data_IF_474247633235
#
_entry.id   IF_474247633235
#
_cell.length_a   1.000
_cell.length_b   1.000
_cell.length_c   1.000
_cell.angle_alpha   90.00
_cell.angle_beta   90.00
_cell.angle_gamma   90.00
#
_symmetry.space_group_name_H-M   'P 1'
#
loop_
_entity.id
_entity.type
_entity.pdbx_description
1 polymer ?
#
# COMPACT_ATOMS: atom_id res chain seq x y z
N UNK A 1 -0.39 -8.71 7.24
CA UNK A 1 0.80 -7.73 6.84
C UNK A 1 1.47 -8.26 5.10
N UNK A 2 1.49 -7.49 4.35
CA UNK A 2 2.60 -7.72 3.30
C UNK A 2 3.94 -7.62 3.48
N UNK A 3 4.74 -8.37 3.04
CA UNK A 3 6.44 -8.58 3.32
C UNK A 3 6.69 -8.18 2.24
N UNK A 4 7.74 -6.81 2.10
CA UNK A 4 8.89 -6.84 1.08
C UNK A 4 10.11 -6.92 1.47
N UNK A 5 10.38 -8.27 0.60
CA UNK A 5 11.76 -8.78 1.38
C UNK A 5 12.53 -7.93 0.36
N UNK A 6 13.81 -7.67 1.05
CA UNK A 6 14.62 -6.92 0.66
C UNK A 6 16.30 -7.95 0.95
N UNK A 7 17.41 -7.84 0.61
CA UNK A 7 18.54 -8.67 0.54
C UNK A 7 18.82 -8.52 1.98
N UNK A 8 19.10 -7.92 2.66
CA UNK A 8 18.93 -7.75 4.17
C UNK A 8 18.04 -7.28 4.78
N UNK A 9 16.82 -6.97 4.84
CA UNK A 9 16.08 -6.99 5.93
C UNK A 9 14.34 -7.16 4.93
N UNK A 10 13.07 -7.54 6.06
CA UNK A 10 12.17 -7.16 5.31
C UNK A 10 11.14 -6.39 6.02
N UNK A 11 10.70 -5.64 4.97
CA UNK A 11 9.78 -4.52 5.56
C UNK A 11 8.48 -4.79 5.79
N UNK A 12 7.86 -4.47 6.71
CA UNK A 12 6.23 -4.77 6.84
C UNK A 12 5.76 -3.84 6.14
N UNK A 13 4.59 -3.86 5.39
CA UNK A 13 3.50 -3.21 5.04
C UNK A 13 2.26 -3.60 5.48
N UNK A 14 1.67 -2.84 6.00
CA UNK A 14 0.07 -2.75 6.46
C UNK A 14 -1.07 -1.77 5.55
N UNK A 15 -1.73 -2.14 5.10
CA UNK A 15 -2.84 -1.34 4.70
C UNK A 15 -4.33 -1.82 5.12
N UNK A 16 -4.67 -0.60 5.70
CA UNK A 16 -6.02 -0.63 6.60
C UNK A 16 -6.91 0.89 6.46
N UNK A 17 -7.57 1.32 7.27
CA UNK A 17 -8.43 2.10 7.76
C UNK A 17 -7.09 3.25 8.11
N UNK A 18 -5.91 3.18 8.98
CA UNK A 18 -5.31 4.29 9.70
C UNK A 18 -4.50 4.78 7.44
N UNK A 19 -4.00 3.68 7.14
CA UNK A 19 -3.34 4.00 5.90
C UNK A 19 -4.18 4.26 4.58
N UNK A 20 -5.61 3.87 4.42
CA UNK A 20 -6.27 4.94 3.64
C UNK A 20 -6.51 6.37 3.87
N UNK A 21 -6.37 6.74 5.34
CA UNK A 21 -6.59 8.06 5.62
C UNK A 21 -5.83 8.82 5.64
N UNK A 22 -4.15 8.11 5.97
CA UNK A 22 -2.77 8.79 5.91
C UNK A 22 -2.49 9.25 4.42
N UNK A 23 -2.81 8.64 3.39
CA UNK A 23 -2.97 8.89 1.71
C UNK A 23 -3.66 9.36 1.56
N UNK A 24 -4.97 9.68 1.61
CA UNK A 24 -6.71 10.63 1.34
C UNK A 24 -5.96 11.81 2.04
N UNK A 25 -5.05 12.14 3.03
CA UNK A 25 -5.04 13.41 3.48
C UNK A 25 -3.45 13.83 3.03
N UNK A 26 -2.56 13.24 2.89
CA UNK A 26 -1.50 13.68 1.61
C UNK A 26 -1.66 13.88 0.45
N UNK A 27 -2.34 13.52 -0.34
CA UNK A 27 -2.72 14.13 -1.39
C UNK A 27 -4.13 14.90 -1.13
N UNK A 28 -4.84 15.14 -0.56
CA UNK A 28 -5.70 15.93 -0.50
C UNK A 28 -6.73 15.30 -1.26
N UNK A 29 -7.28 14.28 -0.93
CA UNK A 29 -8.15 13.70 -1.41
C UNK A 29 -9.53 13.07 -0.90
N UNK A 30 -10.50 12.63 -1.38
CA UNK A 30 -12.10 12.17 -0.88
C UNK A 30 -11.44 10.57 -1.18
N UNK A 31 -12.64 9.77 -0.02
CA UNK A 31 -12.99 8.69 -0.39
C UNK A 31 -13.01 8.34 -1.41
N UNK A 32 -14.28 9.16 -2.71
CA UNK A 32 -14.44 8.70 -3.91
C UNK A 32 -13.40 8.90 -4.77
N UNK A 33 -12.51 9.73 -4.77
CA UNK A 33 -10.99 10.21 -5.48
C UNK A 33 -9.94 8.92 -5.01
N UNK A 34 -9.88 8.57 -3.97
CA UNK A 34 -9.32 7.42 -3.20
C UNK A 34 -9.41 6.03 -4.59
N UNK A 35 -11.06 5.48 -3.86
CA UNK A 35 -11.42 4.50 -5.32
C UNK A 35 -10.95 4.57 -6.55
N UNK A 36 -11.35 5.99 -7.24
CA UNK A 36 -11.06 6.36 -8.44
C UNK A 36 -9.69 6.18 -8.55
N UNK A 37 -8.80 6.33 -8.02
CA UNK A 37 -7.34 6.16 -8.26
C UNK A 37 -6.82 4.54 -8.22
N UNK A 38 -7.33 4.21 -7.38
CA UNK A 38 -6.98 2.83 -7.21
C UNK A 38 -7.32 1.87 -8.62
N UNK A 39 -8.49 2.53 -9.00
CA UNK A 39 -8.99 1.56 -10.09
C UNK A 39 -8.31 1.90 -11.35
N UNK A 40 -7.53 3.06 -11.42
CA UNK A 40 -6.64 3.11 -12.63
C UNK A 40 -5.93 1.70 -12.72
N UNK A 41 -4.88 1.68 -14.03
CA UNK A 41 -4.15 0.04 -14.35
C UNK A 41 -2.64 0.82 -14.36
N UNK A 42 -2.47 1.97 -14.54
CA UNK A 42 -1.37 2.66 -14.29
C UNK A 42 -1.44 3.20 -13.27
N UNK A 43 -0.65 3.22 -12.48
CA UNK A 43 0.38 4.98 -11.57
C UNK A 43 1.04 5.80 -11.88
N UNK A 44 1.47 7.02 -11.50
CA UNK A 44 2.44 7.55 -11.58
C UNK A 44 3.63 7.25 -10.47
N UNK A 45 4.90 7.52 -10.28
CA UNK A 45 5.53 6.85 -9.44
C UNK A 45 5.54 7.71 -8.57
N UNK A 46 5.61 8.48 -8.24
CA UNK A 46 5.37 9.00 -6.98
C UNK A 46 4.48 8.85 -6.04
N UNK A 47 3.24 8.35 -7.13
CA UNK A 47 1.78 7.84 -6.12
C UNK A 47 2.26 6.09 -5.44
N UNK A 48 3.10 5.48 -6.14
CA UNK A 48 3.90 4.15 -6.39
C UNK A 48 5.09 4.40 -4.52
N UNK A 49 5.65 5.50 -4.99
CA UNK A 49 6.17 5.66 -3.60
C UNK A 49 5.27 6.25 -2.19
N UNK A 50 4.64 6.83 -2.41
CA UNK A 50 4.07 7.16 -1.62
C UNK A 50 3.13 5.96 -0.92
N UNK A 51 2.35 5.03 -1.53
CA UNK A 51 1.69 3.77 -1.45
C UNK A 51 2.42 3.00 -0.84
N UNK A 52 4.15 2.96 -0.79
CA UNK A 52 4.93 1.87 -0.38
C UNK A 52 4.91 2.64 1.36
N UNK A 53 4.90 3.50 1.55
CA UNK A 53 5.93 4.13 2.83
C UNK A 53 4.26 4.91 3.07
N UNK A 54 3.41 4.70 2.87
CA UNK A 54 2.36 4.88 4.05
C UNK A 54 2.04 3.54 4.55
N UNK A 55 2.35 2.71 3.57
CA UNK A 55 2.27 0.79 4.04
C UNK A 55 2.88 1.14 5.20
N UNK A 56 4.26 0.84 5.16
CA UNK A 56 5.33 0.97 6.38
C UNK A 56 5.45 2.20 7.62
N UNK A 57 4.83 3.12 7.03
CA UNK A 57 4.31 3.92 8.42
C UNK A 57 3.02 3.31 9.20
N UNK A 58 2.32 3.02 8.56
CA UNK A 58 1.15 2.13 9.34
C UNK A 58 1.39 0.60 10.03
N UNK A 59 2.69 0.17 9.45
CA UNK A 59 3.17 -1.28 10.29
C UNK A 59 3.63 -1.07 11.32
N UNK A 60 4.64 0.36 11.31
CA UNK A 60 5.25 0.79 12.48
C UNK A 60 4.33 1.31 13.22
N UNK A 61 3.07 2.14 12.88
CA UNK A 61 2.06 2.29 13.83
C UNK A 61 1.51 1.20 14.51
N UNK A 62 1.14 0.09 14.01
CA UNK A 62 0.41 -1.14 14.48
C UNK A 62 1.07 -2.09 15.30
N UNK A 63 2.92 -1.96 14.88
CA UNK A 63 3.82 -2.73 15.85
C UNK A 63 4.36 -1.72 16.93
N UNK A 64 3.70 -0.76 16.90
CA UNK A 64 4.54 0.02 18.04
C UNK A 64 6.08 0.42 18.01
N UNK A 65 6.69 0.46 16.34
CA UNK A 65 8.05 0.93 16.34
C UNK A 65 8.26 2.13 15.88
N UNK A 66 9.19 2.82 16.05
CA UNK A 66 9.60 4.00 15.50
C UNK A 66 9.49 3.82 13.71
N UNK A 67 9.03 5.15 13.34
CA UNK A 67 9.24 5.50 11.94
C UNK A 67 10.51 5.80 11.46
N UNK A 68 11.47 5.69 11.13
CA UNK A 68 12.78 5.95 10.68
C UNK A 68 13.17 6.04 9.19
N UNK A 69 12.20 5.32 8.20
CA UNK A 69 13.09 5.31 6.97
C UNK A 69 11.49 6.58 6.43
N UNK A 70 12.26 7.51 5.60
CA UNK A 70 11.48 8.54 4.56
C UNK A 70 11.39 7.70 2.92
N UNK A 71 10.87 8.83 2.37
CA UNK A 71 10.68 8.25 0.63
C UNK A 71 11.38 7.85 0.25
N UNK A 72 12.45 8.71 0.43
CA UNK A 72 13.93 8.17 -0.18
C UNK A 72 14.41 7.04 0.05
N UNK A 73 14.05 7.26 1.20
CA UNK A 73 14.49 5.47 1.54
C UNK A 73 13.88 4.08 0.39
N UNK A 74 12.21 4.71 0.51
CA UNK A 74 11.28 3.70 -0.41
C UNK A 74 12.03 3.61 -1.43
N UNK A 75 12.74 4.78 -2.27
CA UNK A 75 12.80 4.42 -3.78
C UNK A 75 14.64 3.68 -3.80
N UNK A 76 15.30 3.64 -2.76
CA UNK A 76 16.01 2.43 -2.84
C UNK A 76 15.43 1.16 -2.56
N UNK A 77 14.37 0.83 -1.91
CA UNK A 77 13.77 -0.44 -1.63
C UNK A 77 13.48 -0.51 -3.08
N UNK A 78 12.44 -0.16 -4.22
CA UNK A 78 12.34 -0.23 -5.30
C UNK A 78 13.29 -0.40 -6.20
N UNK A 79 14.49 0.03 -6.59
CA UNK A 79 15.66 0.11 -6.93
C UNK A 79 16.14 -1.38 -7.01
N UNK A 80 15.78 -1.94 -5.62
CA UNK A 80 16.93 -3.49 -5.10
C UNK A 80 16.06 -4.57 -5.53
N UNK A 81 14.44 -4.40 -5.53
CA UNK A 81 13.81 -5.35 -6.23
C UNK A 81 13.45 -5.30 -7.54
N UNK A 82 14.29 -4.59 -8.58
CA UNK A 82 14.16 -4.36 -9.34
C UNK A 82 13.21 -3.47 -10.44
N UNK A 83 12.59 -2.41 -9.60
CA UNK A 83 12.32 -1.43 -10.00
C UNK A 83 10.89 -2.14 -10.42
N UNK A 84 9.66 -1.05 -10.33
CA UNK A 84 8.24 -1.08 -10.55
C UNK A 84 8.05 -1.91 -11.34
N UNK A 85 8.76 -2.54 -12.76
CA UNK A 85 8.94 -2.91 -13.91
C UNK A 85 9.35 -4.87 -13.76
N UNK A 86 9.38 -5.20 -12.14
CA UNK A 86 10.45 -6.19 -11.66
C UNK A 86 9.55 -7.18 -12.24
N UNK A 87 10.15 -8.07 -12.72
CA UNK A 87 9.66 -9.39 -13.70
C UNK A 87 8.74 -10.56 -12.15
N UNK A 88 9.32 -10.08 -10.50
CA UNK A 88 8.57 -11.10 -10.16
C UNK A 88 7.30 -10.83 -9.47
N UNK A 89 6.91 -9.37 -10.19
CA UNK A 89 5.35 -9.09 -10.05
C UNK A 89 5.41 -8.30 -8.28
N UNK A 90 6.58 -7.99 -7.18
CA UNK A 90 6.24 -7.57 -6.44
C UNK A 90 5.51 -6.49 -5.46
N UNK A 91 5.39 -5.09 -6.70
CA UNK A 91 5.09 -4.30 -6.32
C UNK A 91 3.31 -4.62 -7.31
N UNK A 92 3.33 -5.67 -7.99
CA UNK A 92 2.07 -5.76 -8.43
C UNK A 92 0.76 -6.19 -7.18
N UNK A 93 1.39 -7.82 -6.40
CA UNK A 93 0.90 -8.26 -5.33
C UNK A 93 1.27 -7.48 -4.11
N UNK A 94 1.60 -6.31 -4.35
CA UNK A 94 1.07 -5.09 -3.13
C UNK A 94 -0.34 -4.52 -3.37
N UNK A 95 -0.17 -3.81 -4.44
CA UNK A 95 -0.97 -3.20 -5.03
C UNK A 95 -2.50 -4.38 -5.28
N UNK A 96 -2.25 -5.13 -5.33
CA UNK A 96 -3.61 -6.59 -4.94
C UNK A 96 -4.53 -6.39 -3.61
N UNK A 97 -3.02 -6.24 -2.50
CA UNK A 97 -2.97 -6.92 -1.21
C UNK A 97 -3.68 -5.01 -0.71
N UNK A 98 -3.12 -4.48 -1.30
CA UNK A 98 -3.87 -3.05 -1.03
C UNK A 98 -5.30 -2.54 -1.38
N UNK A 99 -5.57 -3.03 -2.18
CA UNK A 99 -7.53 -3.21 -3.06
C UNK A 99 -7.89 -4.43 -1.76
N UNK A 100 -7.54 -5.57 -1.60
CA UNK A 100 -8.05 -6.02 -0.98
C UNK A 100 -8.13 -6.31 0.32
N UNK A 101 -7.49 -5.10 1.04
CA UNK A 101 -7.67 -4.33 2.20
C UNK A 101 -8.58 -3.40 1.82
N UNK A 102 -8.63 -2.65 1.13
CA UNK A 102 -9.40 -1.70 1.17
C UNK A 102 -11.16 -1.99 1.12
N UNK A 103 -11.59 -2.79 0.27
CA UNK A 103 -12.60 -3.52 0.36
C UNK A 103 -13.33 -3.94 2.17
N UNK A 104 -12.15 -4.74 2.73
CA UNK A 104 -12.30 -5.22 3.87
C UNK A 104 -12.56 -4.23 4.96
N UNK A 105 -11.85 -2.81 4.99
CA UNK A 105 -11.76 -1.69 5.76
C UNK A 105 -13.04 -1.24 5.10
N UNK A 106 -13.71 -1.19 4.59
CA UNK A 106 -14.60 -0.56 3.92
C UNK A 106 -16.22 -0.93 4.35
N UNK A 107 -16.28 -1.91 4.77
CA UNK A 107 -16.95 -3.31 5.03
C UNK A 107 -17.70 -3.37 3.64
N UNK A 108 -16.70 -3.89 3.18
CA UNK A 108 -16.94 -4.25 1.62
C UNK A 108 -17.98 -5.16 1.22
N UNK A 109 -18.01 -5.30 1.74
CA UNK A 109 -18.81 -5.75 1.31
C UNK A 109 -19.29 -6.41 0.76
N UNK A 110 -19.19 -7.45 1.03
CA UNK A 110 -19.30 -7.62 0.81
C UNK A 110 -19.25 -8.38 0.93
N UNK A 111 -19.74 -8.87 1.33
CA UNK A 111 -19.82 -9.20 1.09
C UNK A 111 -20.49 -9.58 1.62
N UNK A 112 -20.81 -9.87 1.04
CA UNK A 112 -21.58 -9.95 0.30
C UNK A 112 -22.18 -10.50 0.29
N UNK A 113 -21.75 -9.63 0.00
CA UNK A 113 -22.55 -10.28 -1.01
C UNK A 113 -22.44 -11.10 -1.37
N UNK A 114 -22.37 -11.36 -1.44
CA UNK A 114 -22.14 -12.63 -1.68
C UNK A 114 -22.16 -12.96 -1.18
N UNK A 115 -22.14 -13.43 -1.41
CA UNK A 115 -22.45 -13.63 -0.98
C UNK A 115 -23.09 -14.35 -1.22
N UNK A 116 -23.21 -14.36 -1.02
CA UNK A 116 -23.60 -14.11 -1.17
C UNK A 116 -24.72 -14.47 -1.22
N UNK A 117 -24.35 -14.97 -1.26
CA UNK A 117 -24.83 -15.10 -2.05
C UNK A 117 -24.88 -15.24 -1.30
#
# INVERSE_FOLDING_TARGET
MFKLVLKNQTIDLKWGTWAMREFCKQNNMTLDKYFETLSKTQFDLDLLVQLVHVGYKSACVSNKQDIVYSEDDVCEWIDEVGSIFSTDGTFANYIKYIVDNTLVSVGGAKEDDKKKD
#
